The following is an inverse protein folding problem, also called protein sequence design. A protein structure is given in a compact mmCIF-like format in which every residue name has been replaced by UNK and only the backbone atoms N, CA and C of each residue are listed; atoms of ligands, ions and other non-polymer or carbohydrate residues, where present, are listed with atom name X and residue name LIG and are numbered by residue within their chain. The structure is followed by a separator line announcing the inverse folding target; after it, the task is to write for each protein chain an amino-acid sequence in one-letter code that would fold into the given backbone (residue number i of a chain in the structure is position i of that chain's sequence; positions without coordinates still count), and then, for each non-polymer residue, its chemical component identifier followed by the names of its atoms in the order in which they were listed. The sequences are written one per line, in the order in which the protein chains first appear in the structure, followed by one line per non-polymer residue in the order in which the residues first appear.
data_IF_038907832344
#
_entry.id   IF_038907832344
#
_cell.length_a   1.000
_cell.length_b   1.000
_cell.length_c   1.000
_cell.angle_alpha   90.00
_cell.angle_beta   90.00
_cell.angle_gamma   90.00
#
_symmetry.space_group_name_H-M   'P 1'
#
loop_
_entity.id
_entity.type
_entity.pdbx_description
1 polymer ?
#
# COMPACT_ATOMS: atom_id res chain seq x y z
N UNK A 1 4.18 -1.85 -7.04
CA UNK A 1 5.39 -1.08 -6.59
C UNK A 1 4.34 0.48 -6.09
N UNK A 2 4.70 0.84 -4.61
CA UNK A 2 4.55 2.25 -3.99
C UNK A 2 6.09 3.00 -4.31
N UNK A 3 5.54 4.08 -4.76
CA UNK A 3 7.10 4.89 -4.96
C UNK A 3 6.67 5.98 -4.02
N UNK A 4 7.75 6.20 -3.49
CA UNK A 4 7.47 7.05 -2.03
C UNK A 4 8.79 8.11 -2.31
N UNK A 5 9.05 9.41 -1.22
CA UNK A 5 10.26 10.03 -1.67
C UNK A 5 10.95 9.90 -0.44
N UNK A 6 10.75 8.35 -0.10
CA UNK A 6 12.30 7.73 0.74
C UNK A 6 12.68 6.60 -0.31
N UNK A 7 12.20 6.32 -1.23
CA UNK A 7 12.36 5.40 -2.18
C UNK A 7 11.42 4.02 -2.40
N UNK A 8 11.41 3.07 -3.47
CA UNK A 8 10.22 2.29 -3.73
C UNK A 8 10.06 0.70 -2.88
N UNK A 9 8.74 0.92 -2.73
CA UNK A 9 8.55 -0.44 -1.70
C UNK A 9 7.62 -1.50 -2.66
N UNK A 10 8.14 -2.75 -2.59
CA UNK A 10 7.57 -3.70 -3.49
C UNK A 10 7.44 -5.06 -2.21
N UNK A 11 6.07 -5.64 -2.83
CA UNK A 11 5.22 -6.39 -2.21
C UNK A 11 4.39 -7.41 -2.89
N UNK A 12 4.03 -8.46 -2.43
CA UNK A 12 3.01 -9.10 -3.54
C UNK A 12 1.89 -9.31 -2.37
N UNK A 13 0.92 -9.71 -3.35
CA UNK A 13 -0.70 -9.99 -2.39
C UNK A 13 -1.21 -11.52 -2.77
N UNK A 14 -1.50 -11.67 -1.21
CA UNK A 14 -1.85 -13.07 -1.18
C UNK A 14 -3.57 -13.06 -0.83
N UNK A 15 -3.99 -13.29 -2.58
CA UNK A 15 -4.91 -13.12 -3.18
C UNK A 15 -5.81 -14.59 -2.64
N UNK A 16 -5.47 -15.66 -1.92
CA UNK A 16 -5.99 -16.94 -1.48
C UNK A 16 -6.27 -16.86 0.07
N UNK A 17 -5.33 -15.95 1.04
CA UNK A 17 -5.87 -14.96 2.13
C UNK A 17 -7.07 -14.20 2.14
N UNK A 18 -6.88 -13.15 1.07
CA UNK A 18 -7.76 -12.05 1.56
C UNK A 18 -8.26 -11.69 -0.02
N UNK A 19 -9.22 -11.97 -0.98
CA UNK A 19 -9.11 -11.88 -1.91
C UNK A 19 -10.14 -10.61 -2.38
N UNK A 20 -10.96 -10.38 -1.58
CA UNK A 20 -11.83 -8.55 -1.19
C UNK A 20 -10.64 -7.75 -1.02
N UNK A 21 -9.74 -7.70 -0.21
CA UNK A 21 -8.81 -6.51 0.32
C UNK A 21 -7.86 -6.43 -0.71
N UNK A 22 -7.08 -7.65 -1.79
CA UNK A 22 -6.49 -7.34 -2.57
C UNK A 22 -7.34 -6.98 -3.87
N UNK A 23 -8.40 -7.31 -4.21
CA UNK A 23 -9.10 -6.53 -5.11
C UNK A 23 -9.39 -4.89 -4.93
N UNK A 24 -9.52 -4.38 -3.62
CA UNK A 24 -10.23 -3.22 -3.71
C UNK A 24 -8.82 -2.50 -3.24
N UNK A 25 -7.92 -2.76 -2.85
CA UNK A 25 -6.59 -1.62 -2.96
C UNK A 25 -6.03 -2.30 -4.37
N UNK A 26 -6.11 -3.14 -5.13
CA UNK A 26 -5.41 -2.73 -6.32
C UNK A 26 -6.55 -2.00 -6.96
N UNK A 27 -7.95 -1.92 -7.09
CA UNK A 27 -8.64 -0.77 -7.91
C UNK A 27 -8.79 0.49 -7.52
N UNK A 28 -8.05 0.87 -6.11
CA UNK A 28 -7.93 2.23 -5.61
C UNK A 28 -6.32 2.65 -6.09
N UNK A 29 -5.64 1.55 -6.36
CA UNK A 29 -4.53 2.39 -6.53
C UNK A 29 -4.50 2.15 -8.16
N UNK A 30 -5.27 1.41 -9.31
CA UNK A 30 -5.43 1.98 -10.28
C UNK A 30 -6.18 3.53 -10.62
N UNK A 31 -6.73 3.84 -9.65
CA UNK A 31 -7.26 4.99 -10.12
C UNK A 31 -6.89 5.90 -9.13
N UNK A 32 -5.41 5.82 -8.85
CA UNK A 32 -4.64 6.96 -7.67
C UNK A 32 -5.06 7.24 -6.64
N UNK A 33 -5.80 6.48 -6.11
CA UNK A 33 -6.83 6.97 -4.77
C UNK A 33 -5.62 7.58 -3.94
N UNK A 34 -4.29 6.36 -3.86
CA UNK A 34 -3.40 7.03 -2.92
C UNK A 34 -2.33 7.88 -2.96
N UNK A 35 -2.36 8.38 -4.03
CA UNK A 35 -1.19 9.23 -5.15
C UNK A 35 -1.48 10.68 -3.86
N UNK A 36 -0.09 10.63 -3.37
CA UNK A 36 -0.02 11.90 -2.96
C UNK A 36 -0.16 11.83 -1.24
N UNK A 37 -1.06 11.01 -0.79
CA UNK A 37 -0.82 10.43 0.69
C UNK A 37 0.27 10.47 1.54
N UNK A 38 -0.10 10.59 2.79
CA UNK A 38 1.12 10.52 3.40
C UNK A 38 0.97 9.64 4.60
N UNK A 39 2.41 8.61 5.15
CA UNK A 39 2.46 7.94 5.88
C UNK A 39 2.15 8.62 7.11
N UNK A 40 1.35 9.15 7.69
CA UNK A 40 1.15 10.15 8.83
C UNK A 40 1.54 9.84 10.48
N UNK A 41 1.21 8.11 10.40
CA UNK A 41 1.35 7.10 11.58
C UNK A 41 2.67 6.49 11.73
N UNK A 42 3.79 6.53 12.62
CA UNK A 42 5.08 5.73 12.76
C UNK A 42 5.41 5.63 13.66
N UNK A 43 5.58 4.34 14.55
CA UNK A 43 6.24 3.71 15.70
C UNK A 43 7.29 2.86 15.08
N UNK A 44 8.40 3.40 16.05
CA UNK A 44 9.41 2.77 15.31
C UNK A 44 9.45 1.37 16.00
N UNK A 45 10.34 0.19 15.17
CA UNK A 45 9.83 -1.46 15.95
C UNK A 45 8.50 -1.82 15.86
N UNK A 46 7.73 -1.04 15.35
CA UNK A 46 5.90 -1.68 15.34
C UNK A 46 5.68 -1.68 13.73
N UNK A 47 5.22 -0.35 13.21
CA UNK A 47 4.76 -0.58 11.84
C UNK A 47 4.89 1.08 11.56
N UNK A 48 4.40 1.26 10.44
CA UNK A 48 4.18 2.71 9.46
C UNK A 48 3.07 2.40 8.59
#
# INVERSE_FOLDING_TARGET
VIETTLGNIEFEFLEDKAPGHTKNFKDLAKKGYYDGTTFHRVIPGFMI
#
